data_IF_014475627711
#
_entry.id   IF_014475627711
#
_cell.length_a   1.000
_cell.length_b   1.000
_cell.length_c   1.000
_cell.angle_alpha   90.00
_cell.angle_beta   90.00
_cell.angle_gamma   90.00
#
_symmetry.space_group_name_H-M   'P 1'
#
loop_
_entity.id
_entity.type
_entity.pdbx_description
1 polymer ?
#
# COMPACT_ATOMS: atom_id res chain seq x y z
N UNK A 1 -4.37 -27.84 14.72
CA UNK A 1 -3.80 -27.56 16.21
C UNK A 1 -2.79 -27.04 16.22
N UNK A 2 -2.40 -25.90 16.68
CA UNK A 2 -1.26 -24.87 17.70
C UNK A 2 -0.68 -25.50 18.27
N UNK A 3 0.70 -25.38 18.35
CA UNK A 3 1.86 -26.16 19.39
C UNK A 3 2.63 -24.39 19.81
N UNK A 4 2.53 -24.50 21.29
CA UNK A 4 3.26 -23.60 22.01
C UNK A 4 4.74 -24.15 21.74
N UNK A 5 5.88 -23.85 21.65
CA UNK A 5 7.14 -24.40 21.52
C UNK A 5 8.10 -23.76 22.42
N UNK A 6 9.38 -23.58 23.35
CA UNK A 6 10.66 -23.01 23.57
C UNK A 6 11.18 -21.78 22.63
N UNK A 7 10.47 -21.99 21.35
CA UNK A 7 10.93 -21.20 20.17
C UNK A 7 9.81 -20.13 19.80
N UNK A 8 8.08 -20.37 20.52
CA UNK A 8 7.39 -20.09 20.20
C UNK A 8 6.11 -20.54 19.60
N UNK A 9 5.01 -19.97 19.08
CA UNK A 9 3.64 -20.24 18.67
C UNK A 9 4.16 -20.55 17.52
N UNK A 10 3.73 -21.92 16.92
CA UNK A 10 3.51 -22.61 15.45
C UNK A 10 2.65 -22.22 14.81
N UNK A 11 2.66 -21.53 14.07
CA UNK A 11 1.37 -21.11 12.94
C UNK A 11 1.74 -21.64 11.63
N UNK A 12 0.64 -22.52 10.98
CA UNK A 12 0.62 -23.23 9.99
C UNK A 12 1.08 -22.30 8.52
N UNK A 13 2.03 -22.22 8.13
CA UNK A 13 1.88 -21.09 6.92
C UNK A 13 1.36 -20.71 6.28
N UNK A 14 -0.22 -21.74 5.79
CA UNK A 14 -1.02 -21.29 4.98
C UNK A 14 -2.05 -20.42 5.69
N UNK A 15 -2.10 -20.48 7.14
CA UNK A 15 -3.13 -19.50 7.98
C UNK A 15 -2.63 -18.34 7.89
N UNK A 16 -0.90 -17.74 7.84
CA UNK A 16 -0.44 -16.37 8.11
C UNK A 16 -0.41 -16.18 6.35
N UNK A 17 -0.24 -16.56 5.20
CA UNK A 17 -0.33 -16.51 3.90
C UNK A 17 -1.87 -15.90 3.55
N UNK A 18 -2.97 -16.56 4.52
CA UNK A 18 -4.38 -16.35 4.23
C UNK A 18 -4.56 -14.62 4.73
N UNK A 19 -3.79 -14.71 5.95
CA UNK A 19 -3.70 -13.10 6.76
C UNK A 19 -2.96 -12.21 6.05
N UNK A 20 -2.48 -12.24 4.72
CA UNK A 20 -1.82 -11.68 3.94
C UNK A 20 -0.28 -10.93 4.70
N UNK A 21 0.15 -12.25 5.58
CA UNK A 21 1.45 -12.62 5.92
C UNK A 21 2.35 -13.36 5.54
N UNK A 22 3.67 -12.46 4.74
CA UNK A 22 4.40 -12.86 4.09
C UNK A 22 6.11 -12.58 4.85
N UNK A 23 7.02 -13.77 4.30
CA UNK A 23 8.85 -13.52 4.63
C UNK A 23 8.77 -12.43 5.13
N UNK A 24 9.25 -11.77 5.98
CA UNK A 24 9.51 -9.99 6.15
C UNK A 24 8.39 -8.99 6.12
N UNK A 25 7.30 -9.67 6.34
CA UNK A 25 6.31 -8.41 6.31
C UNK A 25 5.69 -8.29 8.24
N UNK A 26 5.73 -7.30 8.60
CA UNK A 26 5.27 -7.01 10.04
C UNK A 26 3.85 -7.63 10.21
N UNK A 27 3.74 -8.38 11.19
CA UNK A 27 2.74 -8.72 11.81
C UNK A 27 2.21 -8.33 12.78
N UNK A 28 1.17 -7.30 13.45
CA UNK A 28 0.92 -6.58 14.58
C UNK A 28 -0.18 -8.38 15.11
N UNK A 29 0.33 -8.45 16.73
CA UNK A 29 -0.42 -9.58 17.51
C UNK A 29 -0.52 -8.87 18.69
N UNK A 30 -2.22 -8.64 18.65
CA UNK A 30 -3.03 -8.38 20.04
C UNK A 30 -3.39 -9.68 20.93
N UNK A 31 -3.00 -9.78 22.02
CA UNK A 31 -3.44 -10.71 22.94
C UNK A 31 -5.24 -10.40 23.55
N UNK A 32 -6.05 -10.60 23.29
CA UNK A 32 -7.19 -10.56 24.14
C UNK A 32 -7.34 -11.59 25.32
N UNK A 33 -8.67 -11.34 26.44
CA UNK A 33 -8.51 -12.36 27.45
C UNK A 33 -8.84 -13.68 26.80
N UNK A 34 -9.20 -14.09 25.58
CA UNK A 34 -9.95 -15.25 25.16
C UNK A 34 -9.26 -15.76 24.07
N UNK A 35 -8.40 -14.78 23.42
CA UNK A 35 -8.49 -14.97 21.91
C UNK A 35 -6.73 -14.56 21.44
N UNK A 36 -6.16 -14.34 20.42
CA UNK A 36 -5.10 -13.88 19.94
C UNK A 36 -5.35 -13.50 18.30
N UNK A 37 -5.32 -12.60 18.03
CA UNK A 37 -5.49 -11.26 16.92
C UNK A 37 -4.28 -11.44 16.09
N UNK A 38 -4.13 -11.89 14.79
CA UNK A 38 -3.22 -11.41 14.33
C UNK A 38 -3.00 -11.03 13.05
N UNK A 39 -2.75 -9.46 12.37
CA UNK A 39 -3.09 -9.04 11.45
C UNK A 39 -1.90 -8.64 10.47
N UNK A 40 -1.98 -8.62 9.57
CA UNK A 40 -0.69 -7.64 9.16
C UNK A 40 -0.85 -5.92 9.56
N UNK A 41 0.66 -5.73 9.49
CA UNK A 41 0.70 -3.83 10.05
C UNK A 41 0.20 -3.14 8.94
N UNK A 42 -0.82 -2.36 9.09
CA UNK A 42 -0.79 -1.54 7.93
C UNK A 42 -0.13 -0.66 7.79
N UNK A 43 0.04 -0.30 6.04
CA UNK A 43 1.37 0.42 5.62
C UNK A 43 0.87 2.04 6.33
N UNK A 44 1.64 2.56 7.08
CA UNK A 44 1.67 3.97 7.38
C UNK A 44 2.18 5.11 5.67
N UNK A 45 1.04 6.11 6.31
CA UNK A 45 1.01 7.09 5.12
C UNK A 45 2.65 7.36 4.35
N UNK A 46 3.77 7.30 5.08
CA UNK A 46 5.15 7.85 4.22
C UNK A 46 5.51 6.35 3.28
N UNK A 47 4.74 5.22 4.00
CA UNK A 47 5.26 4.01 3.18
C UNK A 47 4.68 3.67 1.56
N UNK A 48 3.15 4.19 1.76
CA UNK A 48 2.57 4.37 0.71
C UNK A 48 2.60 5.44 -0.37
N UNK A 49 3.01 6.50 0.16
CA UNK A 49 3.96 7.59 -0.33
C UNK A 49 4.84 6.65 -1.24
N UNK A 50 5.69 6.48 -0.66
CA UNK A 50 7.03 5.97 -1.45
C UNK A 50 6.91 4.64 -2.45
N UNK A 51 5.55 4.14 -2.09
CA UNK A 51 5.25 3.04 -3.03
C UNK A 51 4.77 3.64 -4.47
N UNK A 52 3.85 5.18 -4.52
CA UNK A 52 3.19 5.57 -5.13
C UNK A 52 4.66 6.28 -5.63
N UNK A 53 5.04 6.86 -5.26
CA UNK A 53 6.53 7.65 -6.18
C UNK A 53 7.26 6.91 -6.77
N UNK A 54 7.85 5.12 -6.18
CA UNK A 54 8.30 4.37 -7.50
C UNK A 54 7.45 3.72 -8.20
N UNK A 55 6.40 4.09 -8.13
CA UNK A 55 5.20 3.70 -9.42
C UNK A 55 5.09 4.74 -10.26
N UNK A 56 4.94 5.58 -10.36
CA UNK A 56 5.09 6.67 -11.08
C UNK A 56 6.01 7.02 -11.80
N UNK A 57 7.29 7.02 -11.02
CA UNK A 57 8.68 7.53 -11.65
C UNK A 57 8.68 6.49 -12.56
N UNK A 58 8.82 4.87 -12.17
CA UNK A 58 8.48 3.90 -13.31
C UNK A 58 8.03 3.81 -14.74
N UNK A 59 6.68 4.30 -14.57
CA UNK A 59 5.78 4.38 -15.27
C UNK A 59 5.17 5.71 -15.82
N UNK A 60 5.16 6.58 -15.39
CA UNK A 60 5.30 8.16 -15.76
C UNK A 60 5.98 8.81 -16.23
N UNK A 61 7.48 9.52 -15.34
CA UNK A 61 8.28 9.99 -15.66
C UNK A 61 8.76 10.58 -14.40
N UNK A 62 10.18 11.21 -14.54
CA UNK A 62 10.77 11.28 -13.64
C UNK A 62 9.95 13.31 -13.17
N UNK A 63 9.74 13.78 -14.10
CA UNK A 63 8.90 14.91 -13.83
C UNK A 63 7.61 14.66 -12.93
N UNK A 64 7.51 13.71 -12.25
CA UNK A 64 5.93 13.52 -11.42
C UNK A 64 6.55 13.28 -10.07
N UNK A 65 4.89 13.63 -9.14
CA UNK A 65 5.08 13.54 -7.68
C UNK A 65 4.38 12.74 -7.61
N UNK A 66 4.18 12.54 -5.86
CA UNK A 66 2.99 12.47 -5.36
C UNK A 66 2.21 13.15 -4.04
N UNK A 67 1.37 13.28 -3.97
CA UNK A 67 0.26 14.10 -2.81
C UNK A 67 0.77 13.24 -1.88
N UNK A 68 0.58 14.31 -0.72
CA UNK A 68 0.02 13.17 0.70
C UNK A 68 -0.94 11.94 0.65
N UNK A 69 -0.94 11.03 1.04
CA UNK A 69 -1.78 9.67 0.71
C UNK A 69 -3.21 10.00 1.50
N UNK A 70 -4.05 9.90 0.99
CA UNK A 70 -5.32 9.70 2.03
C UNK A 70 -5.95 8.43 2.50
N UNK A 71 -6.49 8.52 3.27
CA UNK A 71 -7.32 7.11 4.02
C UNK A 71 -8.48 7.37 3.91
N UNK A 72 -8.93 6.34 3.06
CA UNK A 72 -10.48 6.31 2.48
C UNK A 72 -11.40 4.90 2.79
N UNK A 73 -11.59 4.86 4.25
CA UNK A 73 -11.97 3.71 4.98
C UNK A 73 -11.17 2.34 4.67
N UNK A 74 -10.93 1.38 3.67
CA UNK A 74 -10.19 0.38 3.18
C UNK A 74 -9.21 0.53 2.19
N UNK A 75 -8.75 2.01 1.57
CA UNK A 75 -7.96 2.03 0.80
C UNK A 75 -7.22 3.35 1.36
N UNK A 76 -6.02 3.65 0.30
CA UNK A 76 -5.30 4.85 0.58
C UNK A 76 -5.38 5.48 -1.27
N UNK A 77 -5.61 6.49 -0.98
CA UNK A 77 -5.84 7.45 -2.25
C UNK A 77 -4.84 8.35 -2.15
N UNK A 78 -3.77 8.27 -3.48
CA UNK A 78 -2.50 9.19 -3.60
C UNK A 78 -2.83 10.20 -4.89
N UNK A 79 -2.81 12.03 -4.95
CA UNK A 79 -2.59 12.58 -5.82
C UNK A 79 -1.34 12.02 -6.63
N UNK A 80 -1.54 12.38 -7.55
CA UNK A 80 -0.35 12.37 -9.01
C UNK A 80 0.29 13.78 -9.17
N UNK A 81 0.93 14.62 -9.12
CA UNK A 81 0.80 15.73 -9.05
C UNK A 81 1.96 16.31 -10.33
N UNK A 82 2.27 16.80 -10.91
CA UNK A 82 3.41 17.30 -12.15
C UNK A 82 4.49 18.38 -11.07
N UNK A 83 5.65 18.27 -10.70
CA UNK A 83 6.37 18.57 -9.51
C UNK A 83 6.40 19.76 -9.97
N UNK A 84 6.83 20.32 -11.19
CA UNK A 84 7.20 21.87 -11.60
C UNK A 84 6.29 22.89 -11.37
N UNK A 85 5.15 22.22 -11.46
CA UNK A 85 3.45 23.13 -11.68
C UNK A 85 2.99 22.87 -10.34
N UNK A 86 2.83 22.22 -9.77
CA UNK A 86 2.38 21.44 -8.61
C UNK A 86 0.47 21.11 -9.06
N UNK A 87 0.77 20.75 -10.25
CA UNK A 87 -0.71 20.42 -10.92
C UNK A 87 -1.04 19.12 -10.40
N UNK A 88 -2.46 18.55 -10.04
CA UNK A 88 -2.57 17.06 -10.23
C UNK A 88 -2.79 16.87 -11.35
N UNK A 89 -2.64 15.87 -12.20
CA UNK A 89 -2.11 14.80 -12.84
C UNK A 89 -3.45 13.24 -13.01
N UNK A 90 -3.91 13.43 -11.87
CA UNK A 90 -4.85 12.21 -11.55
C UNK A 90 -4.18 11.74 -10.44
N UNK A 91 -4.90 10.38 -9.59
CA UNK A 91 -5.16 9.66 -8.25
C UNK A 91 -4.27 8.09 -8.53
N UNK A 92 -4.07 7.40 -7.90
CA UNK A 92 -3.15 6.33 -7.51
C UNK A 92 -4.35 5.79 -6.04
N UNK A 93 -4.78 4.62 -6.30
CA UNK A 93 -5.14 3.68 -5.21
C UNK A 93 -4.76 2.59 -4.53
N UNK A 94 -4.39 2.53 -3.38
CA UNK A 94 -4.12 1.08 -3.02
C UNK A 94 -4.71 0.51 -1.37
N UNK A 95 -4.75 -0.57 -1.73
CA UNK A 95 -5.16 -1.35 -0.64
C UNK A 95 -4.49 -1.09 0.95
N UNK A 96 -4.63 -1.22 1.55
CA UNK A 96 -4.40 -0.71 3.02
C UNK A 96 -2.82 -1.86 3.01
N UNK A 97 -2.20 -2.60 2.51
CA UNK A 97 -1.17 -3.58 2.37
C UNK A 97 -0.14 -2.18 1.34
N UNK A 98 -0.57 -1.82 0.70
CA UNK A 98 0.00 -1.34 -0.78
C UNK A 98 0.02 -1.86 -2.02
N UNK A 99 -0.96 -2.29 -2.29
CA UNK A 99 -1.38 -3.33 -3.42
C UNK A 99 -1.69 -2.34 -4.11
N UNK A 100 -1.64 -1.46 -5.05
CA UNK A 100 -2.49 -0.80 -6.43
C UNK A 100 -4.03 -2.01 -6.84
N UNK A 101 -4.69 -0.89 -7.18
CA UNK A 101 -6.35 -1.24 -7.20
C UNK A 101 -6.39 -0.53 -8.77
N UNK A 102 -6.01 -0.71 -10.02
CA UNK A 102 -5.74 -0.51 -10.95
C UNK A 102 -7.40 -0.27 -11.20
N UNK A 103 -8.26 -0.91 -11.13
CA UNK A 103 -9.78 -0.53 -11.93
C UNK A 103 -10.17 0.81 -10.97
N UNK A 104 -10.17 1.53 -9.74
CA UNK A 104 -10.08 2.61 -8.94
C UNK A 104 -9.27 3.94 -9.38
N UNK A 105 -7.89 3.63 -10.02
CA UNK A 105 -6.41 4.83 -10.25
C UNK A 105 -7.13 5.06 -11.82
N UNK A 106 -6.45 6.23 -11.67
CA UNK A 106 -6.64 6.94 -13.27
C UNK A 106 -5.31 6.18 -14.12
N UNK A 107 -5.53 5.71 -15.29
CA UNK A 107 -4.95 5.20 -16.01
C UNK A 107 -3.71 5.53 -16.36
N UNK A 108 -2.37 4.78 -16.81
CA UNK A 108 -1.37 5.58 -16.94
C UNK A 108 -1.38 6.40 -17.99
N UNK A 109 -2.02 5.99 -19.24
CA UNK A 109 -1.59 6.51 -20.39
C UNK A 109 -3.08 7.97 -20.67
N UNK A 110 -3.72 8.27 -19.29
CA UNK A 110 -4.15 9.50 -19.10
C UNK A 110 -3.53 10.28 -17.81
N UNK A 111 -2.63 9.73 -17.13
CA UNK A 111 -1.50 10.13 -16.46
C UNK A 111 -0.28 11.03 -17.05
N UNK A 112 -0.24 10.26 -18.23
CA UNK A 112 1.03 10.62 -19.28
C UNK A 112 0.71 11.82 -20.18
N UNK A 113 -0.73 11.49 -20.77
CA UNK A 113 -1.04 12.78 -20.97
C UNK A 113 -1.32 13.66 -21.02
N UNK A 114 -2.09 14.06 -19.99
CA UNK A 114 -2.00 15.13 -19.25
C UNK A 114 -0.61 15.60 -18.37
N UNK A 115 0.30 14.28 -18.31
CA UNK A 115 1.97 14.88 -17.98
C UNK A 115 2.68 16.10 -19.49
N UNK A 116 2.37 15.51 -20.67
CA UNK A 116 2.91 16.07 -22.14
C UNK A 116 1.64 17.31 -22.38
N UNK A 117 0.48 16.94 -22.05
CA UNK A 117 -0.10 18.74 -22.37
C UNK A 117 0.39 19.53 -21.59
N UNK A 118 1.25 20.03 -21.25
CA UNK A 118 1.69 20.86 -20.02
C UNK A 118 3.76 21.13 -20.63
#
# INVERSE_FOLDING_TARGET
MQEVTSEGLLIPKSLLEQCGGVEGKEMLIELGRHSVHIFPVELRPDEIADIAASYVFEHVGDATAVGSPQRERDRWTVPVILSYKQKILGRLVFSLNGDLIPEESDGLAVLRKQADED
#
